data_IF_560944554209
#
_entry.id   IF_560944554209
#
_cell.length_a   1.000
_cell.length_b   1.000
_cell.length_c   1.000
_cell.angle_alpha   90.00
_cell.angle_beta   90.00
_cell.angle_gamma   90.00
#
_symmetry.space_group_name_H-M   'P 1'
#
loop_
_entity.id
_entity.type
_entity.pdbx_description
1 polymer ?
#
# COMPACT_ATOMS: atom_id res chain seq x y z
N UNK A 1 -20.89 -15.67 -14.59
CA UNK A 1 -19.44 -15.68 -14.60
C UNK A 1 -18.81 -14.17 -14.23
N UNK A 2 -19.77 -12.97 -14.02
CA UNK A 2 -19.89 -11.88 -14.11
C UNK A 2 -19.65 -10.98 -12.92
N UNK A 3 -20.17 -12.10 -11.83
CA UNK A 3 -21.22 -11.37 -10.86
C UNK A 3 -20.38 -12.55 -9.71
N UNK A 4 -19.42 -12.97 -9.18
CA UNK A 4 -18.93 -13.49 -8.64
C UNK A 4 -18.59 -12.69 -7.35
N UNK A 5 -19.02 -12.88 -6.28
CA UNK A 5 -18.74 -11.33 -5.07
C UNK A 5 -17.15 -12.03 -4.61
N UNK A 6 -17.08 -13.74 -4.62
CA UNK A 6 -15.98 -14.86 -4.46
C UNK A 6 -14.42 -13.74 -4.99
N UNK A 7 -14.78 -13.44 -5.89
CA UNK A 7 -13.18 -13.83 -6.87
C UNK A 7 -12.27 -11.69 -6.48
N UNK A 8 -13.29 -11.00 -5.63
CA UNK A 8 -12.96 -9.51 -5.16
C UNK A 8 -12.21 -10.62 -3.60
N UNK A 9 -12.69 -11.22 -2.93
CA UNK A 9 -12.74 -11.90 -1.63
C UNK A 9 -11.11 -13.29 -2.00
N UNK A 10 -11.16 -13.66 -3.21
CA UNK A 10 -9.65 -14.18 -3.43
C UNK A 10 -8.67 -13.80 -3.93
N UNK A 11 -8.81 -12.38 -4.58
CA UNK A 11 -7.75 -11.32 -5.00
C UNK A 11 -7.38 -10.80 -3.91
N UNK A 12 -8.11 -10.63 -3.00
CA UNK A 12 -8.11 -9.97 -1.34
C UNK A 12 -6.82 -10.71 -0.48
N UNK A 13 -6.85 -12.27 -0.46
CA UNK A 13 -6.39 -13.21 0.30
C UNK A 13 -4.76 -13.46 -0.64
N UNK A 14 -5.08 -13.43 -1.94
CA UNK A 14 -3.39 -13.34 -2.28
C UNK A 14 -2.69 -12.40 -2.84
N UNK A 15 -3.82 -11.34 -2.23
CA UNK A 15 -2.79 -10.08 -1.74
C UNK A 15 -2.12 -9.82 -0.61
N UNK A 16 -3.13 -10.20 0.48
CA UNK A 16 -2.79 -10.40 1.68
C UNK A 16 -1.38 -11.42 2.12
N UNK A 17 -1.73 -12.73 1.42
CA UNK A 17 -0.34 -13.92 1.70
C UNK A 17 0.92 -13.02 1.22
N UNK A 18 0.78 -12.22 -0.48
CA UNK A 18 2.08 -11.96 -1.09
C UNK A 18 2.65 -11.49 0.27
N UNK A 19 1.69 -9.87 0.65
CA UNK A 19 2.74 -9.07 0.82
C UNK A 19 2.42 -9.09 2.54
N UNK A 20 2.31 -10.40 3.10
CA UNK A 20 2.12 -10.27 4.22
C UNK A 20 3.66 -10.85 4.96
N UNK A 21 4.38 -11.90 3.76
CA UNK A 21 5.74 -12.74 3.76
C UNK A 21 6.42 -11.20 3.94
N UNK A 22 6.35 -10.28 3.01
CA UNK A 22 7.52 -9.75 3.36
C UNK A 22 7.61 -8.15 4.52
N UNK A 23 6.45 -7.81 4.70
CA UNK A 23 5.99 -7.16 6.08
C UNK A 23 6.47 -7.49 7.54
N UNK A 24 6.33 -9.37 7.33
CA UNK A 24 7.05 -10.15 8.95
C UNK A 24 8.01 -9.96 8.62
N UNK A 25 9.17 -10.32 7.64
CA UNK A 25 10.55 -10.18 7.15
C UNK A 25 11.02 -8.87 7.95
N UNK A 26 10.31 -7.48 7.08
CA UNK A 26 10.70 -6.15 7.82
C UNK A 26 10.49 -6.23 8.85
N UNK A 27 9.63 -6.54 9.70
CA UNK A 27 9.19 -6.14 11.28
C UNK A 27 10.31 -6.99 12.00
N UNK A 28 10.62 -8.36 12.00
CA UNK A 28 11.32 -9.20 12.61
C UNK A 28 12.56 -8.41 12.10
N UNK A 29 13.19 -8.11 11.52
CA UNK A 29 14.77 -7.28 11.31
C UNK A 29 14.47 -6.30 12.00
N UNK A 30 13.84 -5.28 11.92
CA UNK A 30 13.63 -3.78 13.05
C UNK A 30 13.68 -4.24 14.39
N UNK A 31 12.71 -5.45 14.50
CA UNK A 31 12.86 -5.67 16.20
C UNK A 31 14.23 -6.24 16.76
N UNK A 32 15.10 -7.47 16.05
CA UNK A 32 15.74 -7.98 15.57
C UNK A 32 17.05 -7.00 15.77
N UNK A 33 17.33 -5.57 15.54
CA UNK A 33 18.52 -4.28 15.54
C UNK A 33 18.30 -3.71 16.48
N UNK A 34 16.94 -3.95 17.43
CA UNK A 34 16.89 -2.61 18.66
C UNK A 34 17.84 -2.92 19.56
N UNK A 35 18.51 -2.36 20.14
CA UNK A 35 19.41 -2.00 21.35
C UNK A 35 18.91 -2.79 22.79
N UNK A 36 19.71 -3.39 22.98
CA UNK A 36 19.72 -4.14 24.19
C UNK A 36 19.07 -3.39 25.46
N UNK A 37 19.43 -2.07 25.57
CA UNK A 37 18.68 -1.16 26.83
C UNK A 37 17.57 -0.86 26.39
N UNK A 38 16.32 -1.41 25.49
CA UNK A 38 14.87 -1.08 25.24
C UNK A 38 14.42 -2.37 25.98
N UNK A 39 15.44 -3.76 25.74
CA UNK A 39 14.98 -4.90 26.02
C UNK A 39 14.90 -4.69 27.87
N UNK A 40 16.17 -4.02 28.31
CA UNK A 40 16.39 -4.18 29.90
C UNK A 40 15.12 -3.35 30.57
N UNK A 41 14.94 -2.40 29.74
CA UNK A 41 13.77 -1.38 30.22
C UNK A 41 12.29 -1.73 30.11
N UNK A 42 12.13 -2.91 29.29
CA UNK A 42 10.89 -3.52 29.80
C UNK A 42 10.91 -4.81 30.54
N UNK A 43 12.21 -5.36 31.19
CA UNK A 43 12.73 -5.94 32.41
C UNK A 43 12.40 -5.22 33.89
N UNK A 44 12.35 -3.79 33.96
CA UNK A 44 12.54 -3.11 34.99
C UNK A 44 11.15 -2.26 34.75
N UNK A 45 10.01 -2.43 33.73
CA UNK A 45 8.83 -1.98 33.70
C UNK A 45 7.84 -3.01 33.83
N UNK A 46 7.46 -3.27 34.95
CA UNK A 46 6.10 -4.08 35.58
C UNK A 46 4.92 -4.16 34.62
N UNK A 47 4.67 -3.13 33.45
CA UNK A 47 3.06 -2.91 32.98
C UNK A 47 3.17 -3.59 31.83
N UNK A 48 1.96 -4.00 31.28
CA UNK A 48 1.50 -5.15 30.72
C UNK A 48 2.18 -5.16 29.42
N UNK A 49 2.65 -6.30 28.68
CA UNK A 49 3.08 -6.33 27.31
C UNK A 49 2.59 -5.27 26.05
N UNK A 50 1.11 -5.09 26.14
CA UNK A 50 0.47 -4.16 25.37
C UNK A 50 0.90 -2.46 25.96
N UNK A 51 1.23 -1.95 27.10
CA UNK A 51 1.32 -1.01 27.07
C UNK A 51 2.60 -0.81 26.91
N UNK A 52 3.39 -1.85 27.24
CA UNK A 52 5.34 -1.13 26.62
C UNK A 52 4.97 -1.31 25.31
N UNK A 53 4.42 -2.07 24.27
CA UNK A 53 4.56 -1.92 22.83
C UNK A 53 3.89 -0.81 22.47
N UNK A 54 2.77 -0.73 22.95
CA UNK A 54 2.63 0.69 21.93
C UNK A 54 3.29 2.16 22.65
N UNK A 55 3.81 2.04 23.86
CA UNK A 55 4.65 3.17 24.41
C UNK A 55 6.02 3.33 24.23
N UNK A 56 6.58 2.24 23.85
CA UNK A 56 7.99 1.88 23.97
C UNK A 56 8.11 1.34 22.37
N UNK A 57 7.70 0.45 21.72
CA UNK A 57 8.12 0.27 20.52
C UNK A 57 7.57 0.20 19.39
N UNK A 58 6.21 0.84 19.29
CA UNK A 58 5.97 1.55 18.05
C UNK A 58 6.23 3.05 18.23
N UNK A 59 6.60 3.48 19.18
CA UNK A 59 7.45 4.99 18.88
C UNK A 59 8.57 4.98 18.44
N UNK A 60 9.80 3.95 18.71
CA UNK A 60 10.64 3.09 18.26
C UNK A 60 10.73 2.95 17.17
N UNK A 61 9.65 1.89 16.56
CA UNK A 61 9.83 1.64 14.88
C UNK A 61 8.65 2.47 14.31
N UNK A 62 8.32 4.20 14.29
CA UNK A 62 7.86 5.04 13.65
C UNK A 62 8.44 4.79 12.51
N UNK A 63 9.84 5.11 12.13
CA UNK A 63 10.80 5.30 10.54
C UNK A 63 10.30 4.09 9.86
N UNK A 64 10.46 2.90 10.34
CA UNK A 64 9.97 1.31 10.02
C UNK A 64 8.30 1.17 9.39
N UNK A 65 7.22 1.68 10.30
CA UNK A 65 5.94 1.70 10.39
C UNK A 65 5.89 2.88 9.07
N UNK A 66 6.27 3.98 8.97
CA UNK A 66 6.50 4.14 7.93
C UNK A 66 7.00 4.10 6.14
N UNK A 67 8.23 3.31 6.49
CA UNK A 67 8.71 2.44 5.22
C UNK A 67 8.12 1.73 5.23
N UNK A 68 7.04 0.60 5.85
CA UNK A 68 6.21 -0.45 5.11
C UNK A 68 4.79 -0.18 4.88
N UNK A 69 4.56 1.43 5.56
CA UNK A 69 3.19 1.82 4.90
C UNK A 69 3.49 2.42 3.26
N UNK A 70 4.56 3.12 2.88
CA UNK A 70 5.08 3.73 1.81
C UNK A 70 5.48 2.08 1.14
N UNK A 71 5.63 1.43 1.43
CA UNK A 71 5.63 -0.04 0.63
C UNK A 71 3.96 -0.52 0.61
N UNK A 72 3.55 -0.75 1.27
CA UNK A 72 2.41 -1.05 1.16
C UNK A 72 1.42 -0.20 0.06
N UNK A 73 1.43 0.72 0.18
CA UNK A 73 1.33 1.94 -0.65
C UNK A 73 1.68 1.62 -2.21
N UNK A 74 2.67 1.20 -2.70
CA UNK A 74 3.46 1.35 -3.97
C UNK A 74 2.55 -0.62 -4.30
N UNK A 75 2.72 -1.48 -3.35
CA UNK A 75 1.97 -3.01 -3.00
C UNK A 75 0.64 -2.56 -3.76
N UNK A 76 0.09 -2.01 -3.28
CA UNK A 76 -1.28 -1.83 -4.05
C UNK A 76 -1.75 -1.42 -5.05
N UNK A 77 -0.84 -0.67 -5.75
CA UNK A 77 -0.73 -0.19 -7.23
C UNK A 77 0.15 -1.22 -7.89
N UNK A 78 0.37 -2.14 -7.61
CA UNK A 78 1.15 -2.95 -8.44
C UNK A 78 0.53 -4.55 -9.04
N UNK A 79 -0.74 -4.36 -7.73
CA UNK A 79 -1.97 -5.30 -7.41
C UNK A 79 -2.51 -5.54 -9.23
N UNK A 80 -2.37 -5.03 -10.04
CA UNK A 80 -3.07 -4.56 -11.52
C UNK A 80 -2.24 -5.67 -12.22
N UNK A 81 -0.69 -6.18 -12.41
CA UNK A 81 0.11 -6.98 -12.56
C UNK A 81 -0.89 -8.39 -12.32
N UNK A 82 -1.27 -8.99 -11.14
CA UNK A 82 -1.91 -10.04 -10.36
C UNK A 82 -3.64 -9.86 -11.24
N UNK A 83 -4.07 -9.16 -11.53
CA UNK A 83 -5.48 -9.60 -11.61
C UNK A 83 -5.35 -9.46 -13.23
N UNK A 84 -4.41 -8.94 -13.78
CA UNK A 84 -3.95 -8.87 -15.40
C UNK A 84 -3.68 -9.78 -15.62
N UNK A 85 -3.11 -10.48 -14.83
CA UNK A 85 -2.64 -12.60 -14.92
C UNK A 85 -3.40 -13.71 -14.36
N UNK A 86 -4.45 -12.95 -14.00
CA UNK A 86 -5.27 -14.10 -13.63
C UNK A 86 -6.60 -14.37 -14.62
N UNK A 87 -6.74 -12.77 -14.94
CA UNK A 87 -8.72 -12.77 -15.82
C UNK A 87 -8.49 -11.90 -16.86
N UNK A 88 -6.74 -11.68 -17.39
CA UNK A 88 -6.87 -10.89 -18.66
C UNK A 88 -6.92 -9.62 -18.74
N UNK A 89 -7.42 -9.05 -19.87
CA UNK A 89 -8.02 -7.42 -20.29
C UNK A 89 -9.35 -7.35 -19.54
N UNK A 90 -10.69 -7.80 -19.70
CA UNK A 90 -11.82 -7.60 -19.56
C UNK A 90 -11.98 -9.02 -17.87
N UNK A 91 -11.38 -8.45 -16.75
CA UNK A 91 -11.84 -9.02 -14.94
C UNK A 91 -13.19 -8.35 -15.10
N UNK A 92 -13.66 -9.45 -13.69
CA UNK A 92 -15.64 -9.37 -13.55
C UNK A 92 -15.20 -7.32 -13.00
N UNK A 93 -15.79 -6.99 -13.16
CA UNK A 93 -15.98 -5.66 -12.77
C UNK A 93 -15.55 -4.94 -11.79
N UNK A 94 -16.16 -5.83 -10.45
CA UNK A 94 -14.98 -5.98 -9.03
C UNK A 94 -13.63 -5.28 -8.81
N UNK A 95 -12.95 -5.87 -10.26
CA UNK A 95 -11.68 -6.24 -10.60
C UNK A 95 -10.66 -5.05 -11.45
N UNK A 96 -12.23 -4.61 -11.84
CA UNK A 96 -11.62 -3.94 -13.26
C UNK A 96 -11.10 -2.42 -13.25
N UNK A 97 -10.14 -2.42 -13.26
CA UNK A 97 -8.73 -0.87 -12.52
C UNK A 97 -8.74 -0.26 -13.62
N UNK A 98 -8.23 1.26 -13.04
CA UNK A 98 -7.96 2.19 -14.55
C UNK A 98 -7.02 1.64 -15.59
N UNK A 99 -5.94 0.58 -14.93
CA UNK A 99 -4.83 0.75 -15.98
C UNK A 99 -5.62 -0.75 -17.08
N UNK A 100 -6.32 -1.56 -16.90
CA UNK A 100 -7.49 -2.15 -17.52
C UNK A 100 -8.23 -0.94 -19.03
N UNK A 101 -8.91 -0.46 -18.40
CA UNK A 101 -9.52 0.82 -18.47
C UNK A 101 -8.30 1.25 -19.94
N UNK A 102 -7.09 1.59 -19.73
CA UNK A 102 -6.41 2.39 -20.22
C UNK A 102 -5.65 1.39 -21.47
N UNK A 103 -5.29 0.30 -21.00
CA UNK A 103 -5.08 -0.23 -22.30
C UNK A 103 -5.78 -1.00 -22.86
N UNK A 104 -7.23 -1.47 -22.77
CA UNK A 104 -8.53 -2.05 -23.42
C UNK A 104 -8.70 -0.51 -24.35
N UNK A 105 -8.52 0.60 -24.40
CA UNK A 105 -9.09 1.34 -25.05
C UNK A 105 -7.79 1.62 -26.11
N UNK A 106 -6.63 1.61 -25.31
CA UNK A 106 -5.66 1.78 -26.64
C UNK A 106 -5.16 0.77 -27.29
N UNK A 107 -6.13 -0.84 -27.12
CA UNK A 107 -5.89 -1.83 -28.09
C UNK A 107 -6.86 -1.37 -28.87
N UNK A 108 -8.05 -0.91 -28.79
CA UNK A 108 -9.10 -0.89 -29.85
C UNK A 108 -9.41 0.96 -30.34
N UNK A 109 -8.02 1.60 -30.53
CA UNK A 109 -7.82 2.35 -30.97
C UNK A 109 -8.45 3.73 -30.46
N UNK A 110 -9.24 3.75 -29.35
CA UNK A 110 -10.35 4.78 -29.13
C UNK A 110 -9.26 5.81 -28.77
N UNK A 111 -8.65 6.64 -28.79
CA UNK A 111 -7.48 7.76 -28.79
C UNK A 111 -7.86 8.76 -28.70
N UNK A 112 -9.58 9.16 -28.21
CA UNK A 112 -10.37 10.36 -27.74
C UNK A 112 -10.62 10.13 -26.47
N UNK A 113 -10.91 8.58 -25.93
CA UNK A 113 -11.36 7.98 -24.96
C UNK A 113 -10.23 8.48 -24.18
N UNK A 114 -9.12 7.43 -24.38
CA UNK A 114 -7.57 7.56 -23.74
C UNK A 114 -7.15 9.05 -23.68
N UNK A 115 -6.74 10.12 -24.64
CA UNK A 115 -6.33 11.29 -24.26
C UNK A 115 -7.13 11.96 -22.90
N UNK A 116 -8.55 11.71 -22.84
CA UNK A 116 -9.48 12.35 -22.07
C UNK A 116 -9.10 11.57 -20.91
N UNK A 117 -8.87 11.00 -20.43
CA UNK A 117 -9.00 9.70 -19.25
C UNK A 117 -7.53 10.36 -18.77
N UNK A 118 -6.31 10.10 -19.43
CA UNK A 118 -4.83 10.53 -19.61
C UNK A 118 -4.74 11.62 -18.63
N UNK A 119 -5.57 12.75 -19.34
CA UNK A 119 -5.62 14.03 -18.50
C UNK A 119 -6.04 13.93 -17.43
N UNK A 120 -7.17 13.92 -17.28
CA UNK A 120 -8.01 13.30 -15.78
C UNK A 120 -7.12 13.06 -14.80
N UNK A 121 -6.38 11.78 -15.31
CA UNK A 121 -5.56 10.93 -14.26
C UNK A 121 -4.25 11.92 -13.70
N UNK A 122 -3.73 12.41 -14.87
CA UNK A 122 -2.70 13.56 -14.47
C UNK A 122 -2.98 14.77 -13.62
N UNK A 123 -4.33 15.10 -13.67
CA UNK A 123 -5.05 16.18 -12.86
C UNK A 123 -5.20 15.65 -11.55
N UNK A 124 -5.79 14.94 -11.72
CA UNK A 124 -5.92 14.01 -10.32
C UNK A 124 -4.50 13.90 -9.40
N UNK A 125 -3.38 13.21 -10.04
CA UNK A 125 -2.51 12.66 -9.34
C UNK A 125 -1.52 14.14 -9.05
N UNK A 126 -1.61 14.83 -9.77
CA UNK A 126 -0.77 16.40 -9.79
C UNK A 126 -1.36 16.81 -8.82
N UNK A 127 -2.91 17.53 -8.36
CA UNK A 127 -3.14 17.84 -7.33
C UNK A 127 -3.31 16.54 -5.67
N UNK A 128 -3.04 15.84 -6.08
CA UNK A 128 -2.66 15.13 -4.69
C UNK A 128 -1.18 15.25 -4.22
N UNK A 129 -0.21 15.26 -5.25
CA UNK A 129 1.01 15.75 -4.90
C UNK A 129 1.81 17.26 -4.48
N UNK A 130 0.60 18.14 -5.45
CA UNK A 130 0.79 19.12 -4.77
C UNK A 130 0.17 19.40 -3.33
N UNK A 131 -0.50 18.95 -3.13
CA UNK A 131 -1.05 19.20 -1.33
C UNK A 131 0.00 18.69 -0.49
N UNK A 132 0.36 17.17 -0.92
CA UNK A 132 1.30 16.53 -0.19
C UNK A 132 2.53 17.50 -0.21
N UNK A 133 3.46 18.06 -1.03
CA UNK A 133 4.33 18.73 -0.90
C UNK A 133 4.18 20.42 0.31
N UNK A 134 2.62 20.63 -0.03
CA UNK A 134 2.34 22.00 0.62
C UNK A 134 2.37 21.64 2.57
N UNK A 135 1.66 20.41 2.56
CA UNK A 135 1.81 19.93 4.02
C UNK A 135 3.55 19.98 4.26
N UNK A 136 4.34 19.11 3.50
CA UNK A 136 5.23 18.67 3.96
C UNK A 136 6.45 20.27 4.41
N UNK A 137 5.80 21.21 3.58
CA UNK A 137 6.55 22.36 3.66
C UNK A 137 5.85 23.22 4.56
N UNK A 138 4.80 23.32 5.27
CA UNK A 138 4.35 23.18 6.84
C UNK A 138 4.85 22.74 7.90
N UNK A 139 5.35 21.67 7.67
CA UNK A 139 5.71 20.40 8.72
C UNK A 139 6.75 21.02 9.29
N UNK A 140 7.99 21.43 7.69
CA UNK A 140 9.49 21.64 8.31
C UNK A 140 9.46 23.02 8.51
N UNK A 141 8.08 23.93 8.67
CA UNK A 141 8.38 25.77 9.07
C UNK A 141 8.20 25.39 10.45
N UNK A 142 7.97 23.96 11.41
CA UNK A 142 7.76 24.29 12.50
C UNK A 142 8.93 23.33 13.18
#
# INVERSE_FOLDING_TARGET
YWHDPTARWVMLLVFVVKNLGYMVIIFSGALAGMPKEYKEVFSLDSRSLFSYARRVIIPLLTPVIFFVVILSLINCFQIYREVFGLYGQYPPNSLYMLQNFMNNNFLKLNYHRLCSASFLVTMTIGLVVAVYLRVQDRSKRR
#
